data_IF_648416270902
#
_entry.id   IF_648416270902
#
_cell.length_a   1.000
_cell.length_b   1.000
_cell.length_c   1.000
_cell.angle_alpha   90.00
_cell.angle_beta   90.00
_cell.angle_gamma   90.00
#
_symmetry.space_group_name_H-M   'P 1'
#
loop_
_entity.id
_entity.type
_entity.pdbx_description
1 polymer ?
#
# COMPACT_ATOMS: atom_id res chain seq x y z
N UNK A 1 14.50 -22.21 5.56
CA UNK A 1 14.63 -22.83 4.44
C UNK A 1 14.56 -22.22 2.78
N UNK A 2 15.63 -22.34 2.25
CA UNK A 2 15.90 -21.32 1.21
C UNK A 2 15.00 -22.18 -0.04
N UNK A 3 13.90 -21.08 -0.44
CA UNK A 3 12.86 -21.28 -1.62
C UNK A 3 13.89 -20.95 -2.92
N UNK A 4 13.11 -21.83 -4.01
CA UNK A 4 13.97 -21.79 -4.96
C UNK A 4 12.99 -20.85 -6.12
N UNK A 5 13.22 -19.46 -6.78
CA UNK A 5 12.28 -18.50 -7.28
C UNK A 5 11.93 -19.08 -8.59
N UNK A 6 10.25 -18.66 -8.56
CA UNK A 6 9.25 -19.36 -9.51
C UNK A 6 9.87 -18.88 -10.97
N UNK A 7 9.53 -19.56 -11.92
CA UNK A 7 9.91 -19.09 -13.22
C UNK A 7 9.35 -17.67 -13.41
N UNK A 8 8.04 -17.27 -13.69
CA UNK A 8 7.24 -16.16 -13.44
C UNK A 8 8.40 -14.66 -12.99
N UNK A 9 8.73 -15.10 -11.42
CA UNK A 9 9.67 -14.22 -11.05
C UNK A 9 10.94 -13.55 -11.55
N UNK A 10 11.33 -14.66 -12.24
CA UNK A 10 13.43 -14.69 -13.21
C UNK A 10 12.89 -14.35 -13.93
N UNK A 11 11.67 -14.35 -14.76
CA UNK A 11 11.27 -13.95 -16.18
C UNK A 11 11.75 -12.09 -16.48
N UNK A 12 11.67 -11.76 -15.80
CA UNK A 12 12.51 -10.01 -16.00
C UNK A 12 13.63 -9.98 -15.73
N UNK A 13 14.64 -10.57 -14.74
CA UNK A 13 15.16 -10.82 -14.05
C UNK A 13 16.03 -11.72 -14.62
N UNK A 14 16.56 -12.20 -15.70
CA UNK A 14 17.72 -13.48 -15.84
C UNK A 14 18.57 -13.47 -14.89
N UNK A 15 19.70 -12.29 -14.06
CA UNK A 15 20.09 -12.94 -13.32
C UNK A 15 19.15 -13.53 -11.63
N UNK A 16 18.45 -13.68 -11.64
CA UNK A 16 17.87 -14.21 -10.65
C UNK A 16 17.40 -15.86 -10.68
N UNK A 17 17.75 -16.44 -12.28
CA UNK A 17 17.01 -17.99 -12.84
C UNK A 17 18.42 -18.49 -11.93
N UNK A 18 17.35 -19.51 -11.44
CA UNK A 18 18.48 -20.72 -10.67
C UNK A 18 18.29 -20.31 -9.38
N UNK A 19 18.72 -18.92 -8.84
CA UNK A 19 19.01 -18.78 -7.67
C UNK A 19 17.93 -19.35 -6.63
N UNK A 20 18.38 -19.53 -4.75
CA UNK A 20 17.50 -19.79 -4.35
C UNK A 20 17.79 -18.37 -3.49
N UNK A 21 15.76 -17.72 -2.64
CA UNK A 21 16.16 -16.69 -2.28
C UNK A 21 15.73 -16.60 -0.85
N UNK A 22 15.60 -15.58 -0.51
CA UNK A 22 14.92 -15.31 1.49
C UNK A 22 14.38 -13.78 1.61
N UNK A 23 13.02 -13.39 1.62
CA UNK A 23 12.57 -12.06 1.72
C UNK A 23 12.43 -11.82 3.52
N UNK A 24 12.30 -11.08 4.22
CA UNK A 24 12.00 -10.82 5.53
C UNK A 24 11.09 -9.55 4.88
N UNK A 25 10.62 -8.83 6.43
CA UNK A 25 9.10 -7.81 6.26
C UNK A 25 8.64 -7.84 7.50
N UNK A 26 7.44 -6.36 6.90
CA UNK A 26 6.42 -6.60 8.18
C UNK A 26 5.61 -5.98 7.10
N UNK A 27 4.49 -6.79 7.08
CA UNK A 27 3.23 -6.35 6.00
C UNK A 27 2.23 -6.21 6.91
N UNK A 28 1.50 -4.74 7.11
CA UNK A 28 0.08 -4.77 7.82
C UNK A 28 -1.02 -4.34 6.71
N UNK A 29 -1.86 -4.57 7.53
CA UNK A 29 -3.38 -3.51 6.71
C UNK A 29 -3.84 -3.31 8.11
N UNK A 30 -4.32 -2.09 7.89
CA UNK A 30 -5.44 -2.03 8.79
C UNK A 30 -7.06 -1.88 8.18
N UNK A 31 -8.32 -2.29 8.65
CA UNK A 31 -9.47 -2.45 8.40
C UNK A 31 -10.68 -1.90 9.31
N UNK A 32 -10.42 -0.30 9.88
CA UNK A 32 -11.53 0.14 11.25
C UNK A 32 -12.81 -0.50 10.68
N UNK A 33 -13.68 -0.53 11.58
CA UNK A 33 -15.04 -0.40 11.60
C UNK A 33 -15.89 1.10 11.69
N UNK A 34 -15.05 1.75 12.06
CA UNK A 34 -15.33 3.20 11.65
C UNK A 34 -15.34 3.40 10.12
N UNK A 35 -16.14 3.97 9.50
CA UNK A 35 -16.02 4.32 7.92
C UNK A 35 -15.52 5.76 8.04
N UNK A 36 -15.26 6.43 9.35
CA UNK A 36 -14.54 7.75 8.99
C UNK A 36 -13.46 7.41 9.19
N UNK A 37 -12.96 6.64 9.28
CA UNK A 37 -11.38 5.91 10.05
C UNK A 37 -10.58 5.28 8.47
N UNK A 38 -9.58 5.85 7.70
CA UNK A 38 -9.47 5.49 6.64
C UNK A 38 -8.96 4.25 7.19
N UNK A 39 -8.97 2.88 5.75
CA UNK A 39 -8.01 1.71 5.77
C UNK A 39 -6.52 2.53 5.55
N UNK A 40 -5.57 1.38 6.30
CA UNK A 40 -4.03 2.20 5.60
C UNK A 40 -3.32 0.26 5.44
N UNK A 41 -2.54 0.50 4.66
CA UNK A 41 -1.32 -0.80 4.52
C UNK A 41 -0.18 0.26 4.66
N UNK A 42 0.42 -0.90 4.77
CA UNK A 42 2.25 -0.79 4.90
C UNK A 42 3.01 -1.78 5.13
N UNK A 43 4.28 -1.53 4.24
CA UNK A 43 5.19 -2.96 3.90
C UNK A 43 6.46 -2.23 4.07
N UNK A 44 7.25 -2.79 5.28
CA UNK A 44 8.69 -2.66 4.69
C UNK A 44 9.52 -4.02 4.52
N UNK A 45 10.38 -4.38 3.75
CA UNK A 45 10.86 -5.42 3.18
C UNK A 45 12.19 -5.62 3.20
N UNK A 46 13.13 -6.42 3.26
CA UNK A 46 14.22 -6.71 2.61
C UNK A 46 14.18 -8.21 1.56
N UNK A 47 14.96 -8.77 0.37
CA UNK A 47 15.05 -9.07 -0.53
C UNK A 47 16.42 -9.98 -0.66
N UNK A 48 16.82 -10.95 -0.96
CA UNK A 48 18.22 -11.16 -0.98
C UNK A 48 17.86 -12.48 -2.23
N UNK A 49 18.66 -12.83 -2.79
CA UNK A 49 19.23 -14.08 -3.94
C UNK A 49 20.67 -14.41 -3.78
N UNK A 50 20.60 -15.60 -3.65
CA UNK A 50 21.92 -16.52 -4.03
C UNK A 50 22.37 -17.17 -4.36
N UNK A 51 23.38 -17.93 -4.91
CA UNK A 51 23.55 -19.01 -6.11
C UNK A 51 25.01 -19.61 -5.56
N UNK A 52 25.15 -20.27 -5.20
CA UNK A 52 26.48 -21.00 -4.55
C UNK A 52 27.22 -20.71 -3.47
N UNK A 53 26.15 -19.82 -2.54
CA UNK A 53 26.48 -19.20 -1.43
C UNK A 53 26.47 -17.61 -1.63
N UNK A 54 26.40 -17.16 -2.24
CA UNK A 54 27.22 -15.58 -3.46
C UNK A 54 26.23 -14.81 -3.26
N UNK A 55 26.15 -13.55 -3.11
CA UNK A 55 24.55 -12.85 -3.11
C UNK A 55 24.79 -12.39 -4.56
N UNK A 56 23.64 -12.72 -5.53
CA UNK A 56 23.66 -12.09 -6.85
C UNK A 56 23.02 -10.69 -6.73
N UNK A 57 21.74 -10.87 -5.93
CA UNK A 57 21.18 -9.85 -5.58
C UNK A 57 20.63 -9.18 -4.43
N UNK A 58 20.06 -8.28 -3.96
CA UNK A 58 19.81 -7.71 -2.93
C UNK A 58 18.88 -6.50 -3.04
N UNK A 59 17.37 -6.10 -2.77
CA UNK A 59 17.38 -5.01 -2.70
C UNK A 59 16.16 -4.54 -1.20
N UNK A 60 15.80 -3.20 -0.87
CA UNK A 60 14.90 -2.86 0.01
C UNK A 60 13.52 -2.87 -0.99
N UNK A 61 12.29 -2.70 -0.31
CA UNK A 61 11.27 -2.65 -1.07
C UNK A 61 10.29 -2.23 0.76
N UNK A 62 9.40 -1.14 0.02
CA UNK A 62 8.23 -0.59 1.01
C UNK A 62 7.59 0.64 1.04
N UNK A 63 6.50 1.18 1.83
CA UNK A 63 5.82 2.34 1.82
C UNK A 63 4.71 1.89 2.55
N UNK A 64 4.08 2.91 2.47
CA UNK A 64 2.52 3.35 2.83
C UNK A 64 1.56 3.77 2.31
N UNK A 65 0.31 3.53 2.63
CA UNK A 65 -0.93 4.07 1.49
C UNK A 65 -1.81 4.29 2.65
N UNK A 66 -2.88 5.31 2.40
CA UNK A 66 -4.36 5.92 2.93
C UNK A 66 -5.11 5.59 1.53
N UNK A 67 -6.30 4.79 2.30
CA UNK A 67 -7.52 4.55 1.79
C UNK A 67 -8.62 5.11 2.52
N UNK A 68 -9.25 6.33 2.41
CA UNK A 68 -10.08 6.92 2.93
C UNK A 68 -11.41 6.25 2.70
N UNK A 69 -12.80 6.32 3.13
CA UNK A 69 -13.70 6.52 2.79
C UNK A 69 -14.92 7.09 2.55
N UNK A 70 -14.72 8.31 4.08
CA UNK A 70 -15.06 9.75 3.74
C UNK A 70 -13.52 10.84 4.08
N UNK A 71 -13.07 11.19 2.52
CA UNK A 71 -11.59 11.91 3.31
C UNK A 71 -12.22 13.65 3.98
N UNK A 72 -10.97 13.63 4.64
CA UNK A 72 -10.86 15.45 5.37
C UNK A 72 -9.44 15.54 4.85
N UNK A 73 -9.69 16.84 4.40
CA UNK A 73 -8.17 17.40 4.01
C UNK A 73 -7.11 17.47 4.86
N UNK A 74 -7.33 17.92 6.06
CA UNK A 74 -6.50 17.55 6.88
C UNK A 74 -5.61 16.33 7.31
N UNK A 75 -6.41 15.60 7.31
CA UNK A 75 -5.95 14.16 7.39
C UNK A 75 -5.11 13.63 5.95
N UNK A 76 -5.65 14.28 5.11
CA UNK A 76 -4.35 14.08 3.53
C UNK A 76 -3.28 14.75 3.74
N UNK A 77 -3.63 15.98 4.59
CA UNK A 77 -2.12 17.01 4.14
C UNK A 77 -0.97 16.46 5.23
N UNK A 78 -1.79 16.17 6.52
CA UNK A 78 -1.17 15.46 7.37
C UNK A 78 0.06 13.67 7.58
N UNK A 79 -1.07 13.02 6.37
CA UNK A 79 -0.31 11.94 5.88
C UNK A 79 0.80 12.07 4.90
N UNK A 80 0.34 13.20 3.91
CA UNK A 80 1.61 13.38 3.05
C UNK A 80 2.43 13.89 3.66
N UNK A 81 2.31 15.14 4.72
CA UNK A 81 3.70 15.90 5.15
C UNK A 81 4.56 14.94 6.05
N UNK A 82 3.68 13.99 6.70
CA UNK A 82 4.51 13.02 7.60
C UNK A 82 5.59 12.26 6.57
N UNK A 83 5.32 11.64 4.89
CA UNK A 83 5.76 11.15 4.29
C UNK A 83 7.08 12.00 3.81
N UNK A 84 6.65 12.72 3.49
CA UNK A 84 7.68 14.14 2.97
C UNK A 84 8.74 14.20 3.89
N UNK A 85 8.65 14.22 5.29
CA UNK A 85 9.55 14.47 6.30
C UNK A 85 10.47 13.15 6.37
N UNK A 86 9.81 12.11 6.37
CA UNK A 86 10.53 10.89 6.36
C UNK A 86 11.20 10.59 5.07
N UNK A 87 10.97 11.29 4.31
CA UNK A 87 11.87 11.17 2.92
C UNK A 87 13.49 12.10 2.93
N UNK A 88 12.87 13.62 3.42
CA UNK A 88 13.96 14.62 3.22
C UNK A 88 15.09 14.28 3.76
N UNK A 89 15.82 13.66 4.88
CA UNK A 89 16.86 13.55 5.40
C UNK A 89 17.59 12.29 4.00
N UNK A 90 16.96 11.80 3.20
CA UNK A 90 17.30 11.01 2.19
C UNK A 90 17.42 11.30 0.85
N UNK A 91 16.97 12.64 0.59
CA UNK A 91 17.29 13.32 -0.62
C UNK A 91 15.78 14.17 -0.76
N UNK A 92 15.57 15.27 -1.45
CA UNK A 92 14.39 16.26 -1.51
C UNK A 92 13.79 15.65 -2.61
N UNK A 93 14.07 14.94 -3.79
CA UNK A 93 13.40 14.59 -4.68
C UNK A 93 12.80 12.79 -4.22
N UNK A 94 12.70 12.80 -3.08
CA UNK A 94 12.61 11.19 -2.79
C UNK A 94 11.25 11.10 -2.27
N UNK A 95 10.26 11.93 -1.61
CA UNK A 95 9.25 11.90 -1.50
C UNK A 95 8.38 12.07 -3.13
N UNK A 96 8.35 13.35 -4.17
CA UNK A 96 7.62 13.20 -5.12
C UNK A 96 8.19 11.86 -5.92
N UNK A 97 9.01 11.19 -6.22
CA UNK A 97 9.08 10.39 -6.47
C UNK A 97 8.92 8.90 -6.27
N UNK A 98 8.57 8.71 -5.12
CA UNK A 98 8.00 7.87 -4.27
C UNK A 98 6.58 8.10 -4.19
N UNK A 99 6.05 8.78 -4.20
CA UNK A 99 4.19 9.27 -4.04
C UNK A 99 3.97 8.89 -5.53
N UNK A 100 4.96 9.52 -6.41
CA UNK A 100 4.21 9.22 -7.72
C UNK A 100 4.12 7.67 -8.06
N UNK A 101 5.19 6.81 -8.13
CA UNK A 101 5.23 5.45 -7.81
C UNK A 101 3.81 4.56 -6.97
N UNK A 102 3.74 5.57 -6.06
CA UNK A 102 2.62 4.83 -5.06
C UNK A 102 1.00 5.30 -6.06
N UNK A 103 0.88 6.05 -6.49
CA UNK A 103 -0.06 6.59 -7.14
C UNK A 103 0.22 5.72 -8.61
N UNK A 104 0.88 5.38 -9.40
CA UNK A 104 1.09 4.39 -10.26
C UNK A 104 0.61 3.04 -10.15
N UNK A 105 0.80 2.89 -8.88
CA UNK A 105 1.24 1.22 -8.32
C UNK A 105 -0.60 0.68 -7.84
N UNK A 106 -0.79 2.22 -7.19
CA UNK A 106 -2.07 1.67 -6.77
C UNK A 106 -3.54 1.84 -7.28
N UNK A 107 -3.18 2.44 -8.55
CA UNK A 107 -4.40 2.47 -9.84
C UNK A 107 -5.23 1.32 -10.15
N UNK A 108 -5.92 1.37 -10.42
CA UNK A 108 -7.18 0.24 -10.48
C UNK A 108 -7.57 1.19 -12.01
N UNK A 109 -6.77 0.61 -13.42
CA UNK A 109 -6.79 0.68 -14.77
C UNK A 109 -8.64 0.32 -14.66
N UNK A 110 -9.57 -0.27 -14.13
CA UNK A 110 -10.70 -0.71 -15.00
C UNK A 110 -11.68 -0.20 -14.59
N UNK A 111 -11.56 0.93 -13.25
CA UNK A 111 -12.41 1.76 -12.91
C UNK A 111 -11.69 3.10 -13.13
N UNK A 112 -10.26 3.27 -13.57
CA UNK A 112 -9.94 4.66 -14.05
C UNK A 112 -9.62 5.84 -12.53
N UNK A 113 -9.23 5.13 -11.13
CA UNK A 113 -8.98 5.36 -10.28
C UNK A 113 -8.03 5.24 -8.84
N UNK A 114 -7.31 5.49 -8.06
CA UNK A 114 -6.53 5.59 -7.57
C UNK A 114 -7.32 4.42 -6.61
N UNK A 115 -6.41 3.61 -5.48
CA UNK A 115 -7.16 2.95 -4.55
C UNK A 115 -7.16 4.28 -3.11
N UNK A 116 -6.79 4.57 -3.16
CA UNK A 116 -6.50 6.05 -2.19
C UNK A 116 -6.07 7.19 -2.37
N UNK A 117 -5.60 7.67 -1.69
CA UNK A 117 -4.94 9.32 -1.37
C UNK A 117 -3.17 8.98 -1.81
N UNK A 118 -3.13 7.68 -1.57
CA UNK A 118 -1.51 7.38 -2.01
C UNK A 118 -0.54 7.37 -0.69
N UNK A 119 0.54 8.01 -0.57
CA UNK A 119 1.29 7.84 0.26
C UNK A 119 2.75 7.67 -0.50
N UNK A 120 3.46 6.91 0.42
CA UNK A 120 4.69 6.38 -0.69
C UNK A 120 4.80 4.62 -0.87
N UNK A 121 5.65 4.44 -2.29
CA UNK A 121 5.38 3.50 -2.72
C UNK A 121 7.05 3.80 -3.16
N UNK A 122 8.31 2.52 -2.86
CA UNK A 122 9.21 2.02 -3.34
C UNK A 122 9.68 0.59 -3.36
N UNK A 123 10.37 0.46 -4.32
CA UNK A 123 10.82 -1.48 -4.59
C UNK A 123 12.37 -0.89 -5.05
N UNK A 124 13.23 -2.11 -5.19
CA UNK A 124 14.39 -2.15 -5.66
C UNK A 124 15.85 -1.51 -5.41
N UNK A 125 15.26 -0.54 -4.10
CA UNK A 125 16.34 0.20 -3.61
C UNK A 125 17.77 -1.10 -3.24
N UNK A 126 18.91 -0.40 -3.62
CA UNK A 126 19.97 -1.21 -3.70
C UNK A 126 21.26 -0.49 -4.43
N UNK A 127 21.41 0.80 -3.91
CA UNK A 127 21.94 1.75 -3.92
C UNK A 127 23.32 1.55 -2.67
N UNK A 128 22.95 1.99 -1.65
CA UNK A 128 23.57 2.38 -0.65
C UNK A 128 23.12 1.00 0.42
N UNK A 129 23.85 0.11 0.95
CA UNK A 129 22.92 -0.98 2.15
C UNK A 129 22.27 -0.01 3.16
N UNK A 130 23.58 0.78 3.87
CA UNK A 130 23.25 1.42 5.27
C UNK A 130 22.29 2.24 4.86
N UNK A 131 22.18 3.44 4.35
CA UNK A 131 21.50 4.35 3.76
C UNK A 131 19.86 4.08 3.33
N UNK A 132 19.90 3.05 2.55
CA UNK A 132 18.50 2.52 2.13
C UNK A 132 18.03 1.50 3.71
N UNK A 133 18.75 1.26 3.81
CA UNK A 133 18.07 0.26 5.34
C UNK A 133 18.06 1.37 6.81
N UNK A 134 18.51 2.34 5.95
CA UNK A 134 17.91 3.37 7.24
C UNK A 134 16.53 3.98 6.83
N UNK A 135 16.84 4.66 5.81
CA UNK A 135 15.29 5.14 5.40
C UNK A 135 14.39 3.71 5.08
N UNK A 136 14.50 2.57 4.89
CA UNK A 136 13.48 1.51 4.81
C UNK A 136 12.57 1.53 6.65
N UNK A 137 13.91 2.34 7.03
CA UNK A 137 13.52 2.07 9.05
C UNK A 137 12.64 3.20 9.23
N UNK A 138 13.24 4.46 8.86
CA UNK A 138 12.54 5.53 9.13
C UNK A 138 11.10 5.80 8.34
N UNK A 139 11.00 4.83 7.46
CA UNK A 139 9.01 4.69 7.12
C UNK A 139 8.29 3.85 7.87
N UNK A 140 9.27 2.93 8.21
CA UNK A 140 8.38 1.52 9.25
C UNK A 140 8.43 2.64 10.52
N UNK A 141 9.11 3.14 11.09
CA UNK A 141 8.92 3.39 12.40
C UNK A 141 7.84 4.50 12.85
N UNK A 142 8.02 5.83 11.34
CA UNK A 142 7.21 6.40 11.57
C UNK A 142 5.80 6.65 10.64
N UNK A 143 5.44 5.64 10.78
CA UNK A 143 4.28 4.86 10.18
C UNK A 143 3.26 5.34 11.08
N UNK A 144 3.01 4.76 12.37
CA UNK A 144 2.51 5.55 13.23
C UNK A 144 2.60 7.04 13.64
N UNK A 145 3.20 7.59 12.98
CA UNK A 145 3.19 9.32 13.48
C UNK A 145 2.45 9.54 12.13
N UNK A 146 2.34 9.25 11.26
CA UNK A 146 1.42 9.31 10.27
C UNK A 146 -0.07 8.64 10.20
N UNK A 147 -0.37 7.82 10.94
CA UNK A 147 -1.68 7.19 10.60
C UNK A 147 -2.31 7.65 12.32
N UNK A 148 -1.64 7.17 13.64
CA UNK A 148 -2.63 7.54 14.51
C UNK A 148 -2.86 8.88 15.26
N UNK A 149 -2.73 9.74 14.86
CA UNK A 149 -3.59 11.19 14.47
C UNK A 149 -5.05 10.85 14.15
N UNK A 150 -4.30 10.51 13.04
CA UNK A 150 -6.11 10.07 12.18
C UNK A 150 -6.92 9.18 12.90
N UNK A 151 -6.33 8.42 13.15
CA UNK A 151 -7.03 7.19 14.10
C UNK A 151 -8.14 8.35 15.40
N UNK A 152 -7.10 8.56 15.97
CA UNK A 152 -7.46 9.39 17.44
C UNK A 152 -8.56 11.11 17.24
N UNK A 153 -8.21 11.07 16.15
CA UNK A 153 -9.24 12.37 15.50
C UNK A 153 -10.55 11.49 15.12
N UNK A 154 -10.57 10.39 14.62
CA UNK A 154 -12.05 10.20 13.62
C UNK A 154 -12.34 8.81 14.36
N UNK A 155 -11.51 7.87 15.54
CA UNK A 155 -12.32 6.78 15.65
C UNK A 155 -13.73 6.95 16.77
N UNK A 156 -14.00 8.33 16.91
CA UNK A 156 -15.15 8.35 18.21
C UNK A 156 -16.38 9.30 17.34
N UNK A 157 -16.34 9.66 15.63
CA UNK A 157 -17.14 10.03 15.08
C UNK A 157 -18.29 9.09 14.62
N UNK A 158 -19.50 9.39 14.90
CA UNK A 158 -21.08 8.99 15.11
C UNK A 158 -21.11 8.72 13.50
N UNK A 159 -21.61 7.15 12.91
CA UNK A 159 -21.68 6.91 11.81
C UNK A 159 -23.79 6.02 12.41
N UNK A 160 -23.62 6.02 10.43
CA UNK A 160 -25.31 4.94 10.61
C UNK A 160 -25.15 3.77 9.38
N UNK A 161 -25.81 3.25 9.20
CA UNK A 161 -26.08 1.98 8.60
C UNK A 161 -25.61 2.66 7.13
N UNK A 162 -26.00 4.29 6.53
CA UNK A 162 -25.28 4.52 5.34
C UNK A 162 -23.79 4.48 5.23
N UNK A 163 -23.35 5.43 6.17
CA UNK A 163 -21.88 5.70 5.67
C UNK A 163 -21.28 3.87 5.95
N UNK A 164 -22.04 3.17 7.11
CA UNK A 164 -21.43 1.94 6.99
C UNK A 164 -21.48 0.88 5.67
N UNK A 165 -22.08 1.13 4.84
CA UNK A 165 -22.88 0.55 3.41
C UNK A 165 -21.81 0.98 2.51
N UNK A 166 -22.10 2.29 2.10
CA UNK A 166 -20.41 2.79 1.21
C UNK A 166 -18.84 2.21 1.86
N UNK A 167 -19.17 2.21 2.95
CA UNK A 167 -17.36 1.42 3.35
C UNK A 167 -17.46 0.36 2.95
N UNK A 168 -18.44 -0.48 2.94
CA UNK A 168 -18.46 -2.04 2.17
C UNK A 168 -18.03 -1.87 0.84
N UNK A 169 -19.32 -1.05 -0.13
CA UNK A 169 -18.79 -0.81 -0.85
C UNK A 169 -17.47 -0.45 -1.78
N UNK A 170 -16.62 0.10 -1.09
CA UNK A 170 -15.42 0.93 -1.24
C UNK A 170 -14.58 0.27 -0.85
N UNK A 171 -15.24 -1.01 0.48
CA UNK A 171 -13.97 -2.44 0.01
C UNK A 171 -13.75 -3.26 -0.82
N UNK A 172 -14.94 -3.14 -1.20
CA UNK A 172 -14.86 -3.82 -2.63
C UNK A 172 -13.93 -3.56 -3.83
N UNK A 173 -13.45 -2.31 -3.96
CA UNK A 173 -12.23 -1.28 -5.02
C UNK A 173 -10.79 -1.75 -4.00
N UNK A 174 -10.77 -2.27 -2.81
CA UNK A 174 -9.62 -2.46 -2.39
C UNK A 174 -9.18 -4.27 -2.57
N UNK A 175 -10.63 -4.72 -2.45
CA UNK A 175 -10.19 -6.14 -3.00
C UNK A 175 -9.92 -6.80 -4.20
N UNK A 176 -10.66 -5.58 -5.24
CA UNK A 176 -10.23 -5.93 -7.03
C UNK A 176 -8.90 -5.40 -6.99
N UNK A 177 -8.23 -4.68 -6.55
CA UNK A 177 -7.19 -3.97 -6.61
C UNK A 177 -5.80 -5.26 -6.36
N UNK A 178 -6.29 -5.78 -4.54
CA UNK A 178 -5.30 -6.78 -4.11
C UNK A 178 -5.42 -8.25 -5.17
N UNK A 179 -6.83 -8.48 -5.60
CA UNK A 179 -6.64 -9.67 -6.58
C UNK A 179 -6.30 -9.78 -8.09
N UNK A 180 -6.33 -8.38 -8.69
CA UNK A 180 -6.20 -8.22 -10.03
C UNK A 180 -4.61 -7.90 -10.43
N UNK A 181 -4.10 -6.72 -9.61
CA UNK A 181 -3.22 -5.88 -10.03
C UNK A 181 -2.32 -6.22 -8.50
N UNK A 182 -2.51 -6.28 -7.43
CA UNK A 182 -1.31 -6.55 -6.41
C UNK A 182 -0.10 -7.78 -6.57
N UNK A 183 0.96 -7.44 -7.19
CA UNK A 183 1.92 -8.10 -7.23
C UNK A 183 3.04 -9.41 -6.48
N UNK A 184 2.19 -8.64 -4.76
CA UNK A 184 2.52 -9.65 -3.57
C UNK A 184 2.12 -10.90 -3.66
N UNK A 185 0.47 -10.31 -3.47
CA UNK A 185 -0.57 -11.19 -3.71
C UNK A 185 -0.35 -12.42 -4.79
N UNK A 186 -0.04 -12.24 -6.43
CA UNK A 186 -0.04 -12.58 -7.24
C UNK A 186 1.38 -13.65 -7.51
N UNK A 187 2.13 -12.86 -6.59
CA UNK A 187 3.85 -13.78 -6.05
C UNK A 187 3.80 -14.84 -5.20
N UNK A 188 2.95 -14.50 -4.04
CA UNK A 188 2.45 -15.08 -2.78
C UNK A 188 1.41 -16.21 -3.08
N UNK A 189 0.65 -16.42 -3.74
CA UNK A 189 0.01 -17.83 -4.73
C UNK A 189 0.84 -18.19 -5.94
N UNK A 190 1.17 -18.02 -6.30
CA UNK A 190 2.00 -18.54 -7.71
C UNK A 190 3.25 -19.68 -6.65
N UNK A 191 3.91 -18.71 -5.72
CA UNK A 191 5.03 -19.67 -5.18
C UNK A 191 4.40 -20.41 -4.06
N UNK A 192 3.11 -20.79 -3.67
CA UNK A 192 2.67 -21.82 -3.12
C UNK A 192 2.72 -21.09 -1.44
N UNK A 193 2.33 -20.19 -1.52
CA UNK A 193 2.39 -19.62 -0.48
C UNK A 193 1.12 -19.97 0.28
N UNK A 194 0.92 -19.77 1.74
CA UNK A 194 0.16 -20.36 2.69
C UNK A 194 -1.33 -19.39 1.82
N UNK A 195 -2.54 -19.58 1.11
CA UNK A 195 -3.46 -19.16 1.09
C UNK A 195 -4.35 -18.19 2.12
N UNK A 196 -4.44 -18.54 2.99
CA UNK A 196 -4.87 -18.01 4.07
C UNK A 196 -4.18 -16.74 4.79
N UNK A 197 -3.01 -16.73 5.20
CA UNK A 197 -1.78 -15.67 5.47
C UNK A 197 -1.80 -13.95 4.34
N UNK A 198 -2.02 -14.75 2.96
CA UNK A 198 -2.37 -13.78 1.69
C UNK A 198 -3.40 -13.11 2.11
N UNK A 199 -4.57 -13.83 1.76
CA UNK A 199 -5.97 -13.28 1.83
C UNK A 199 -6.07 -12.70 2.82
N UNK A 200 -5.82 -12.93 4.22
CA UNK A 200 -6.09 -12.29 5.08
C UNK A 200 -5.46 -10.77 5.50
N UNK A 201 -5.07 -10.04 4.24
CA UNK A 201 -4.95 -8.41 4.14
C UNK A 201 -6.34 -7.89 3.64
N UNK A 202 -7.33 -8.91 3.08
CA UNK A 202 -8.23 -8.68 2.80
C UNK A 202 -9.78 -8.22 3.48
N UNK A 203 -10.35 -7.08 3.35
CA UNK A 203 -11.34 -6.68 4.38
C UNK A 203 -12.58 -7.79 4.85
N UNK A 204 -13.01 -8.07 6.21
CA UNK A 204 -13.40 -9.65 6.17
C UNK A 204 -14.97 -9.22 6.10
N UNK A 205 -15.48 -7.83 5.71
CA UNK A 205 -16.58 -7.86 4.86
C UNK A 205 -16.29 -6.73 3.66
N UNK A 206 -17.03 -7.13 2.25
CA UNK A 206 -17.07 -6.03 0.76
C UNK A 206 -18.73 -6.22 0.29
N UNK A 207 -19.12 -5.60 -0.56
CA UNK A 207 -20.12 -5.27 -0.89
C UNK A 207 -19.71 -4.60 -2.39
N UNK A 208 -20.73 -5.32 -2.87
CA UNK A 208 -20.66 -4.73 -4.82
C UNK A 208 -21.76 -4.88 -4.73
N UNK A 209 -21.70 -3.82 -5.92
CA UNK A 209 -23.69 -2.83 -6.61
C UNK A 209 -23.15 -2.66 -7.99
N UNK A 210 -24.25 -3.63 -8.64
CA UNK A 210 -24.15 -3.29 -10.21
C UNK A 210 -25.09 -1.70 -10.36
N UNK A 211 -24.24 -0.84 -11.14
CA UNK A 211 -24.64 0.48 -11.42
C UNK A 211 -24.96 1.74 -10.55
N UNK A 212 -24.16 1.34 -9.07
CA UNK A 212 -24.21 2.56 -8.21
C UNK A 212 -23.51 3.53 -8.35
N UNK A 213 -24.10 4.90 -8.13
CA UNK A 213 -23.95 6.27 -8.10
C UNK A 213 -24.15 7.02 -6.87
N UNK A 214 -23.08 7.63 -6.32
CA UNK A 214 -23.91 8.53 -5.12
C UNK A 214 -24.26 9.34 -5.70
N UNK A 215 -25.18 10.14 -4.47
CA UNK A 215 -25.37 11.62 -4.61
C UNK A 215 -25.26 12.59 -5.18
N UNK A 216 -25.56 13.18 -5.98
CA UNK A 216 -24.89 14.25 -6.43
C UNK A 216 -24.41 15.19 -5.02
N UNK A 217 -23.46 16.02 -4.68
CA UNK A 217 -23.07 16.83 -3.43
C UNK A 217 -22.94 15.89 -2.68
N UNK A 218 -23.10 14.90 -2.41
CA UNK A 218 -23.27 14.31 -1.06
C UNK A 218 -21.68 14.00 -0.16
N UNK A 219 -21.47 13.56 0.44
CA UNK A 219 -20.23 12.95 1.08
C UNK A 219 -19.31 11.65 0.62
N UNK A 220 -20.04 11.01 -0.18
CA UNK A 220 -19.87 9.86 -1.05
C UNK A 220 -19.22 9.96 -2.23
N UNK A 221 -20.21 11.04 -3.45
CA UNK A 221 -19.93 11.46 -4.46
C UNK A 221 -18.42 12.35 -4.13
N UNK A 222 -18.22 13.27 -3.53
CA UNK A 222 -16.89 14.11 -2.70
C UNK A 222 -15.83 12.90 -2.68
N UNK A 223 -15.49 11.58 -2.44
CA UNK A 223 -14.46 11.04 -2.68
C UNK A 223 -13.96 10.84 -4.02
N UNK A 224 -14.57 10.75 -5.13
CA UNK A 224 -13.89 10.57 -5.97
C UNK A 224 -12.89 11.95 -6.49
N UNK A 225 -13.17 12.99 -6.13
CA UNK A 225 -11.97 14.07 -5.92
C UNK A 225 -10.73 14.30 -5.37
N UNK A 226 -10.61 12.74 -4.53
CA UNK A 226 -9.54 12.65 -3.73
C UNK A 226 -8.91 11.34 -4.54
N UNK A 227 -10.34 10.18 -5.54
CA UNK A 227 -9.23 9.32 -6.15
C UNK A 227 -8.41 8.89 -7.81
N UNK A 228 -7.60 10.38 -7.56
CA UNK A 228 -6.75 10.96 -8.57
C UNK A 228 -5.28 11.54 -8.41
N UNK A 229 -4.40 11.24 -9.33
CA UNK A 229 -3.21 11.75 -8.38
C UNK A 229 -3.39 13.13 -8.39
N UNK A 230 -2.82 13.65 -7.70
CA UNK A 230 -2.48 15.13 -7.23
C UNK A 230 -1.28 15.44 -6.19
N UNK A 231 -1.21 16.59 -5.84
CA UNK A 231 -0.32 16.94 -5.31
C UNK A 231 -0.96 17.33 -4.12
N UNK A 232 -0.70 17.04 -2.96
CA UNK A 232 -1.57 17.40 -1.51
C UNK A 232 -0.66 18.06 -0.86
N UNK A 233 0.42 18.75 -0.88
CA UNK A 233 1.48 19.83 -0.01
C UNK A 233 1.69 20.67 -0.80
#
# INVERSE_FOLDING_TARGET
>A
MLCRLPPSASANRPELAGASWRATGVSLVFHPLNPYVPTTHANVRFFQAQRDGEVVASWFGGGFDLTPFYPFDEDVQHWHQVARDLCTPFGDERYAAHKRWCDEYFFLRHRNETRGVGGLFFDDLHGDFERDFAYLRAVGDGFLDAYLPIVQQRKDAAYGEREREFQLYRRGRYVEFNLVYDRGTLFGLQSGGRSESILMSLPPRVRWEYGFTPEAGSAEARLADYLVPRDWL
#
